data_IF_522204801111
#
_entry.id   IF_522204801111
#
_cell.length_a   1.000
_cell.length_b   1.000
_cell.length_c   1.000
_cell.angle_alpha   90.00
_cell.angle_beta   90.00
_cell.angle_gamma   90.00
#
_symmetry.space_group_name_H-M   'P 1'
#
loop_
_entity.id
_entity.type
_entity.pdbx_description
1 polymer ?
#
# COMPACT_ATOMS: atom_id res chain seq x y z
N UNK A 1 -3.69 -10.21 -17.86
CA UNK A 1 -2.52 -10.95 -16.09
C UNK A 1 -3.83 -10.76 -15.05
N UNK A 2 -3.87 -11.75 -14.59
CA UNK A 2 -4.37 -11.81 -13.07
C UNK A 2 -3.98 -11.43 -11.84
N UNK A 3 -4.36 -10.79 -11.24
CA UNK A 3 -3.72 -10.10 -9.72
C UNK A 3 -4.57 -11.32 -8.78
N UNK A 4 -4.23 -11.10 -7.35
CA UNK A 4 -4.95 -11.52 -5.99
C UNK A 4 -4.96 -10.27 -5.26
N UNK A 5 -5.80 -9.67 -4.97
CA UNK A 5 -6.05 -8.26 -5.08
C UNK A 5 -6.66 -8.39 -3.00
N UNK A 6 -5.99 -8.14 -2.39
CA UNK A 6 -5.94 -8.34 -0.81
C UNK A 6 -6.75 -7.31 -0.12
N UNK A 7 -8.35 -6.95 0.63
CA UNK A 7 -8.50 -6.05 1.11
C UNK A 7 -9.29 -5.82 2.52
N UNK A 8 -7.77 -5.83 3.37
CA UNK A 8 -8.59 -5.60 4.83
C UNK A 8 -9.71 -4.63 4.74
N UNK A 9 -10.75 -4.97 5.67
CA UNK A 9 -11.19 -3.98 6.07
C UNK A 9 -12.31 -4.15 7.07
N UNK A 10 -11.97 -2.80 8.66
CA UNK A 10 -12.71 -2.91 9.53
C UNK A 10 -13.89 -2.04 9.99
N UNK A 11 -14.76 -2.76 9.64
CA UNK A 11 -16.13 -1.78 9.66
C UNK A 11 -16.68 -0.51 8.80
N UNK A 12 -15.84 -0.81 8.05
CA UNK A 12 -16.00 0.18 6.69
C UNK A 12 -16.78 -0.41 5.40
N UNK A 13 -17.83 -0.77 5.88
CA UNK A 13 -18.92 -1.76 4.59
C UNK A 13 -19.30 -0.68 3.15
N UNK A 14 -19.25 0.96 3.47
CA UNK A 14 -19.75 1.55 2.61
C UNK A 14 -18.38 1.96 1.42
N UNK A 15 -17.47 2.11 1.65
CA UNK A 15 -16.31 2.31 1.18
C UNK A 15 -15.69 0.87 0.45
N UNK A 16 -16.14 -0.59 1.49
CA UNK A 16 -15.79 -1.61 0.76
C UNK A 16 -16.20 -1.65 -0.46
N UNK A 17 -17.45 -1.64 -0.54
CA UNK A 17 -18.50 -1.80 -1.39
C UNK A 17 -18.37 -0.66 -2.49
N UNK A 18 -17.85 0.68 -2.68
CA UNK A 18 -17.38 1.92 -3.66
C UNK A 18 -15.89 0.88 -4.41
N UNK A 19 -14.90 0.38 -3.67
CA UNK A 19 -13.75 -0.15 -3.89
C UNK A 19 -14.04 -1.31 -4.63
N UNK A 20 -14.57 -2.11 -4.08
CA UNK A 20 -14.98 -3.59 -4.70
C UNK A 20 -15.60 -3.02 -6.12
N UNK A 21 -16.77 -2.47 -6.37
CA UNK A 21 -17.10 -2.15 -7.35
C UNK A 21 -16.72 -0.99 -8.26
N UNK A 22 -15.73 -0.71 -7.88
CA UNK A 22 -14.18 0.52 -8.75
C UNK A 22 -13.44 -0.93 -9.78
N UNK A 23 -12.92 -1.70 -8.62
CA UNK A 23 -12.12 -2.81 -9.10
C UNK A 23 -12.90 -3.73 -10.33
N UNK A 24 -14.16 -4.10 -9.80
CA UNK A 24 -15.10 -4.84 -11.06
C UNK A 24 -15.21 -4.14 -12.44
N UNK A 25 -15.62 -2.80 -12.60
CA UNK A 25 -16.02 -1.83 -13.51
C UNK A 25 -14.59 -1.45 -13.69
N UNK A 26 -13.55 -0.42 -13.47
CA UNK A 26 -12.39 -0.47 -13.85
C UNK A 26 -11.08 -1.19 -14.44
N UNK A 27 -11.16 -2.42 -14.10
CA UNK A 27 -10.19 -3.21 -14.23
C UNK A 27 -10.17 -3.75 -15.89
N UNK A 28 -9.25 -3.83 -16.44
CA UNK A 28 -9.14 -4.33 -17.64
C UNK A 28 -9.09 -5.90 -17.79
N UNK A 29 -8.30 -6.63 -16.22
CA UNK A 29 -8.61 -7.87 -16.47
C UNK A 29 -9.46 -8.40 -15.57
N UNK A 30 -9.89 -9.94 -15.44
CA UNK A 30 -10.57 -10.23 -14.09
C UNK A 30 -9.47 -10.80 -13.26
N UNK A 31 -9.63 -10.62 -11.65
CA UNK A 31 -8.46 -10.20 -10.76
C UNK A 31 -9.46 -11.75 -9.80
N UNK A 32 -8.64 -12.05 -8.48
CA UNK A 32 -8.82 -12.70 -7.82
C UNK A 32 -8.69 -11.59 -6.65
N UNK A 33 -10.32 -11.34 -5.94
CA UNK A 33 -10.27 -10.50 -5.03
C UNK A 33 -11.23 -11.39 -3.53
N UNK A 34 -10.02 -10.31 -2.68
CA UNK A 34 -10.16 -11.52 -1.45
C UNK A 34 -10.27 -9.94 -0.50
N UNK A 35 -11.07 -10.41 0.69
CA UNK A 35 -11.44 -9.28 1.45
C UNK A 35 -10.49 -10.24 3.04
N UNK A 36 -10.23 -9.52 3.97
CA UNK A 36 -10.13 -9.67 5.26
C UNK A 36 -11.05 -9.26 6.04
N UNK A 37 -12.36 -9.79 6.29
CA UNK A 37 -12.82 -8.94 7.38
C UNK A 37 -12.56 -9.01 9.33
N UNK A 38 -11.89 -7.87 9.58
CA UNK A 38 -11.81 -7.82 10.95
C UNK A 38 -13.43 -7.39 11.56
N UNK A 39 -13.39 -8.42 12.28
CA UNK A 39 -15.04 -7.89 13.58
C UNK A 39 -16.21 -7.85 12.68
N UNK A 40 -16.24 -6.66 11.44
CA UNK A 40 -17.79 -6.89 10.45
C UNK A 40 -18.93 -6.93 10.95
N UNK A 41 -18.97 -5.76 12.56
CA UNK A 41 -20.01 -5.60 12.93
C UNK A 41 -21.02 -4.87 12.24
N UNK A 42 -20.34 -3.90 10.97
CA UNK A 42 -20.93 -3.41 10.57
C UNK A 42 -22.22 -3.71 8.89
N UNK A 43 -22.07 -5.14 9.29
CA UNK A 43 -22.58 -6.35 7.72
C UNK A 43 -21.68 -6.30 7.37
N UNK A 44 -20.32 -5.94 6.93
CA UNK A 44 -19.51 -6.28 6.45
C UNK A 44 -18.92 -8.00 6.14
N UNK A 45 -19.41 -8.91 7.09
CA UNK A 45 -19.21 -10.43 7.02
C UNK A 45 -20.27 -11.23 6.14
N UNK A 46 -21.33 -10.77 6.59
CA UNK A 46 -22.40 -11.24 5.57
C UNK A 46 -22.40 -10.40 4.14
N UNK A 47 -22.07 -9.23 4.05
CA UNK A 47 -22.28 -8.58 2.49
C UNK A 47 -21.51 -9.27 1.68
N UNK A 48 -20.03 -9.71 2.11
CA UNK A 48 -18.83 -10.22 1.47
C UNK A 48 -19.66 -11.93 1.27
N UNK A 49 -20.06 -12.48 2.06
CA UNK A 49 -20.71 -14.20 1.73
C UNK A 49 -22.07 -13.83 0.21
N UNK A 50 -22.59 -12.46 0.54
CA UNK A 50 -23.63 -13.04 -0.31
C UNK A 50 -23.48 -11.96 -1.80
N UNK A 51 -22.08 -11.42 -1.76
CA UNK A 51 -21.45 -11.52 -3.11
C UNK A 51 -20.47 -12.38 -3.18
N UNK A 52 -20.52 -13.51 -3.04
CA UNK A 52 -19.44 -14.53 -3.11
C UNK A 52 -18.00 -14.14 -3.24
N UNK A 53 -17.54 -13.03 -2.44
CA UNK A 53 -16.43 -12.73 -2.40
C UNK A 53 -15.42 -13.55 -1.37
N UNK A 54 -14.14 -14.51 -1.81
CA UNK A 54 -13.35 -14.38 -1.06
C UNK A 54 -12.89 -14.42 -0.28
N UNK A 55 -13.20 -14.59 1.32
CA UNK A 55 -12.83 -14.07 2.43
C UNK A 55 -11.98 -14.71 3.57
N UNK A 56 -11.29 -13.59 4.45
CA UNK A 56 -10.75 -14.38 5.52
C UNK A 56 -11.69 -13.44 7.27
N UNK A 57 -11.39 -13.95 8.29
CA UNK A 57 -12.40 -13.26 9.18
C UNK A 57 -11.76 -13.41 10.37
N UNK A 58 -11.78 -12.57 11.33
CA UNK A 58 -11.19 -12.09 12.63
C UNK A 58 -12.21 -11.69 13.43
N UNK A 59 -12.74 -12.11 14.75
CA UNK A 59 -14.00 -12.15 14.99
C UNK A 59 -13.71 -10.27 15.70
N UNK A 60 -12.50 -9.73 15.89
CA UNK A 60 -12.22 -8.96 16.77
C UNK A 60 -11.29 -8.10 15.59
N UNK A 61 -10.63 -6.93 16.10
CA UNK A 61 -9.71 -6.23 14.99
C UNK A 61 -8.13 -6.75 15.51
N UNK A 62 -8.10 -7.73 14.33
CA UNK A 62 -6.14 -7.81 14.28
C UNK A 62 -5.30 -7.40 14.21
N UNK A 63 -5.61 -5.68 13.59
CA UNK A 63 -4.67 -4.81 13.25
C UNK A 63 -4.31 -5.48 11.52
N UNK A 64 -3.69 -4.68 10.79
CA UNK A 64 -3.48 -4.63 9.35
C UNK A 64 -2.37 -5.59 9.08
N UNK A 65 -1.59 -5.91 10.14
CA UNK A 65 -0.25 -6.86 9.43
C UNK A 65 -0.72 -8.65 9.55
N UNK A 66 -1.48 -8.73 10.37
CA UNK A 66 -2.33 -9.86 10.73
C UNK A 66 -3.69 -10.19 9.00
N UNK A 67 -4.36 -8.95 9.11
CA UNK A 67 -5.10 -9.18 8.15
C UNK A 67 -4.58 -9.31 7.01
N UNK A 68 -3.92 -8.44 6.15
CA UNK A 68 -3.10 -8.53 5.15
C UNK A 68 -2.64 -10.09 4.86
N UNK A 69 -1.72 -10.85 6.16
CA UNK A 69 -1.30 -12.16 6.03
C UNK A 69 -2.28 -12.92 5.58
N UNK A 70 -3.40 -12.86 6.42
CA UNK A 70 -4.45 -13.91 6.65
C UNK A 70 -5.08 -13.95 5.31
N UNK A 71 -5.24 -12.69 4.97
CA UNK A 71 -5.77 -12.70 3.28
C UNK A 71 -4.96 -13.38 2.43
N UNK A 72 -3.59 -12.87 2.09
CA UNK A 72 -2.46 -13.47 1.05
C UNK A 72 -2.25 -14.89 1.41
N UNK A 73 -2.82 -16.21 1.86
CA UNK A 73 -2.66 -17.21 2.15
C UNK A 73 -3.73 -17.58 1.12
N UNK A 74 -4.79 -17.00 0.67
CA UNK A 74 -5.63 -17.36 0.06
C UNK A 74 -5.21 -16.77 -1.53
N UNK A 75 -4.38 -15.92 -1.82
CA UNK A 75 -3.99 -15.56 -2.83
C UNK A 75 -3.38 -16.47 -4.32
N UNK A 76 -4.37 -16.75 -5.41
CA UNK A 76 -3.72 -18.01 -6.07
C UNK A 76 -3.12 -17.63 -7.13
N UNK A 77 -2.87 -15.80 -7.77
CA UNK A 77 -2.11 -15.27 -8.79
C UNK A 77 -0.59 -15.06 -8.21
N UNK A 78 0.07 -14.97 -9.34
CA UNK A 78 1.57 -15.11 -8.82
C UNK A 78 2.10 -13.12 -8.47
N UNK A 79 1.18 -12.30 -9.01
CA UNK A 79 1.08 -11.02 -8.17
C UNK A 79 -0.15 -11.10 -6.88
N UNK A 80 0.49 -10.30 -5.91
CA UNK A 80 -0.37 -9.99 -4.67
C UNK A 80 -0.39 -8.16 -4.83
N UNK A 81 -1.24 -7.81 -4.92
CA UNK A 81 -1.70 -6.13 -4.65
C UNK A 81 -2.68 -6.06 -3.46
N UNK A 82 -1.66 -5.46 -2.56
CA UNK A 82 -2.65 -5.21 -1.50
C UNK A 82 -2.75 -3.88 -1.71
N UNK A 83 -4.30 -3.61 -1.21
CA UNK A 83 -5.34 -2.42 -1.51
C UNK A 83 -6.35 -2.18 -0.63
N UNK A 84 -5.99 -0.85 0.36
CA UNK A 84 -7.26 -0.80 1.26
C UNK A 84 -8.71 -0.47 0.93
N UNK A 85 -9.25 -0.79 1.54
CA UNK A 85 -10.78 -0.66 1.62
C UNK A 85 -11.96 0.88 1.14
N UNK A 86 -10.84 1.64 1.35
CA UNK A 86 -11.01 3.26 1.39
C UNK A 86 -10.51 3.89 -0.04
N UNK A 87 -9.92 2.88 -1.47
CA UNK A 87 -9.54 2.98 -2.77
C UNK A 87 -10.40 2.70 -3.79
N UNK A 88 -10.72 3.64 -4.72
CA UNK A 88 -11.71 3.81 -5.97
C UNK A 88 -10.49 3.80 -7.03
N UNK A 89 -10.49 2.04 -7.77
CA UNK A 89 -9.61 2.04 -8.72
C UNK A 89 -10.18 2.85 -9.76
N UNK A 90 -9.47 3.53 -10.76
CA UNK A 90 -9.47 4.17 -11.97
C UNK A 90 -8.98 3.59 -13.41
N UNK A 91 -10.07 3.58 -14.05
CA UNK A 91 -9.86 2.61 -15.36
C UNK A 91 -8.46 2.34 -16.08
N UNK A 92 -8.31 1.14 -16.11
CA UNK A 92 -7.18 0.79 -16.78
C UNK A 92 -5.85 0.62 -15.76
N UNK A 93 -6.27 0.88 -14.44
CA UNK A 93 -5.23 0.89 -13.47
C UNK A 93 -4.63 -0.48 -13.35
N UNK A 94 -5.11 -1.55 -13.52
CA UNK A 94 -4.13 -3.23 -13.82
C UNK A 94 -3.37 -3.74 -14.67
N UNK A 95 -4.03 -3.02 -16.12
CA UNK A 95 -3.47 -2.99 -17.17
C UNK A 95 -2.11 -2.42 -17.46
N UNK A 96 -2.22 -0.71 -16.63
CA UNK A 96 -0.82 -0.12 -16.62
C UNK A 96 0.07 -0.63 -15.76
N UNK A 97 -0.35 -1.24 -14.81
CA UNK A 97 0.55 -2.06 -13.65
C UNK A 97 1.05 -3.56 -14.35
N UNK A 98 0.52 -3.74 -14.93
CA UNK A 98 0.60 -5.47 -15.86
C UNK A 98 1.67 -5.08 -16.93
N UNK A 99 1.48 -3.71 -17.78
CA UNK A 99 2.50 -3.67 -18.80
C UNK A 99 4.01 -2.60 -18.06
N UNK A 100 3.82 -2.27 -16.84
CA UNK A 100 4.90 -2.05 -16.26
C UNK A 100 5.77 -3.53 -15.68
N UNK A 101 5.48 -4.36 -15.23
CA UNK A 101 5.84 -5.72 -14.80
C UNK A 101 6.81 -6.27 -15.93
N UNK A 102 6.19 -5.94 -17.22
CA UNK A 102 6.89 -6.47 -18.46
C UNK A 102 8.19 -5.78 -18.49
N UNK A 103 8.20 -4.62 -18.44
CA UNK A 103 9.95 -3.59 -18.55
C UNK A 103 10.25 -3.49 -17.34
N UNK A 104 9.82 -4.32 -16.14
CA UNK A 104 11.26 -4.22 -15.19
C UNK A 104 11.83 -5.37 -15.00
N UNK A 105 13.39 -5.55 -14.73
CA UNK A 105 13.98 -6.66 -14.66
C UNK A 105 13.78 -7.62 -13.78
N UNK A 106 13.64 -9.15 -14.09
CA UNK A 106 13.25 -9.60 -12.60
C UNK A 106 11.64 -9.59 -12.33
N UNK A 107 11.68 -9.75 -11.01
CA UNK A 107 10.32 -10.30 -9.87
C UNK A 107 10.71 -9.54 -8.67
N UNK A 108 12.07 -9.18 -8.64
CA UNK A 108 12.16 -8.52 -6.88
C UNK A 108 11.77 -6.92 -7.04
N UNK A 109 10.61 -6.63 -7.06
CA UNK A 109 10.09 -5.39 -7.59
C UNK A 109 8.79 -4.91 -6.32
N UNK A 110 8.64 -3.58 -6.15
CA UNK A 110 7.20 -3.16 -5.60
C UNK A 110 7.08 -2.01 -6.05
N UNK A 111 5.61 -2.18 -7.00
CA UNK A 111 5.53 -1.13 -7.83
C UNK A 111 4.07 -0.57 -7.21
N UNK A 112 3.80 0.54 -6.97
CA UNK A 112 2.29 1.28 -6.30
C UNK A 112 1.42 2.42 -7.42
N UNK A 113 0.66 1.94 -7.56
CA UNK A 113 -0.45 2.88 -7.93
C UNK A 113 -0.66 4.38 -7.58
N UNK A 114 -0.28 5.85 -8.55
CA UNK A 114 -0.76 7.01 -7.84
C UNK A 114 -1.55 6.97 -7.18
N UNK A 115 -1.92 7.67 -5.82
CA UNK A 115 -3.23 7.75 -5.46
C UNK A 115 -3.58 9.51 -5.68
N UNK A 116 -4.86 9.79 -5.60
CA UNK A 116 -5.22 10.62 -5.54
C UNK A 116 -6.18 11.43 -4.92
N UNK A 117 -5.61 11.71 -3.88
CA UNK A 117 -6.54 12.18 -2.67
C UNK A 117 -7.00 13.65 -2.27
N UNK A 118 -8.14 13.80 -1.46
CA UNK A 118 -9.20 14.99 -1.73
C UNK A 118 -8.45 16.25 -1.23
N UNK A 119 -7.01 15.99 -0.26
CA UNK A 119 -6.76 17.33 0.46
C UNK A 119 -4.95 17.03 1.13
N UNK A 120 -4.00 17.89 1.15
CA UNK A 120 -2.87 17.62 0.66
C UNK A 120 -2.05 17.09 2.24
N UNK A 121 -2.00 15.81 2.30
CA UNK A 121 -1.49 15.23 3.43
C UNK A 121 0.03 15.03 3.78
N UNK A 122 0.94 15.87 3.31
CA UNK A 122 2.28 16.36 2.87
C UNK A 122 2.91 14.80 2.54
N UNK A 123 2.17 14.19 1.56
CA UNK A 123 2.94 13.22 0.87
C UNK A 123 3.26 13.55 -0.32
N UNK A 124 4.52 13.72 -0.80
CA UNK A 124 4.94 13.97 -2.37
C UNK A 124 4.88 12.87 -3.06
N UNK A 125 4.11 12.23 -2.80
CA UNK A 125 3.81 10.96 -3.85
C UNK A 125 2.67 11.11 -4.38
N UNK A 126 1.29 11.47 -3.66
CA UNK A 126 0.34 11.38 -4.54
C UNK A 126 -0.25 12.46 -4.85
N UNK A 127 -1.88 12.37 -6.06
CA UNK A 127 -2.19 13.94 -6.37
C UNK A 127 -2.70 14.69 -5.45
N UNK A 128 -3.28 15.76 -5.33
CA UNK A 128 -3.94 16.36 -4.42
C UNK A 128 -5.21 16.84 -5.50
N UNK A 129 -5.96 16.19 -5.21
CA UNK A 129 -7.47 16.91 -5.89
C UNK A 129 -9.27 16.31 -5.23
N UNK A 130 -9.76 17.16 -5.11
CA UNK A 130 -10.97 16.56 -3.85
C UNK A 130 -12.26 16.55 -5.14
N UNK A 131 -12.44 15.28 -4.83
CA UNK A 131 -13.55 14.95 -5.44
C UNK A 131 -14.49 14.47 -4.28
N UNK A 132 -14.35 14.48 -3.19
CA UNK A 132 -15.15 14.08 -2.21
C UNK A 132 -14.18 13.21 -1.59
N UNK A 133 -14.92 13.03 -0.06
CA UNK A 133 -14.34 12.40 1.16
C UNK A 133 -15.08 11.53 1.54
N UNK A 134 -16.43 11.67 1.53
CA UNK A 134 -17.48 10.43 1.96
C UNK A 134 -18.07 10.13 0.59
N UNK A 135 -18.57 8.22 1.23
CA UNK A 135 -19.14 7.74 -0.12
C UNK A 135 -20.52 8.69 -0.77
N UNK A 136 -20.78 9.46 0.13
CA UNK A 136 -22.19 10.14 0.04
C UNK A 136 -22.01 11.43 -1.01
N UNK A 137 -20.92 11.97 -0.68
CA UNK A 137 -20.00 13.09 -1.81
C UNK A 137 -19.42 13.19 -2.37
N UNK A 138 -19.07 11.63 -3.01
CA UNK A 138 -18.00 11.55 -3.91
C UNK A 138 -18.49 11.88 -5.11
N UNK A 139 -18.14 12.63 -5.78
CA UNK A 139 -18.38 12.74 -7.61
C UNK A 139 -17.41 11.85 -9.14
N UNK A 140 -17.68 10.87 -8.83
CA UNK A 140 -17.37 9.75 -9.71
C UNK A 140 -17.55 10.51 -11.04
N UNK A 141 -18.50 10.60 -11.37
CA UNK A 141 -18.40 11.26 -12.86
C UNK A 141 -17.09 12.24 -12.96
N UNK A 142 -17.13 13.76 -12.65
CA UNK A 142 -16.11 14.71 -12.41
C UNK A 142 -14.88 13.86 -12.30
N UNK A 143 -14.68 13.14 -11.08
CA UNK A 143 -13.13 12.27 -11.25
C UNK A 143 -12.73 11.49 -12.24
N UNK A 144 -13.57 10.61 -12.96
CA UNK A 144 -13.49 9.84 -14.20
C UNK A 144 -13.27 10.84 -15.45
N UNK A 145 -13.94 12.10 -15.38
CA UNK A 145 -13.71 13.10 -16.50
C UNK A 145 -12.54 13.79 -16.48
N UNK A 146 -11.79 13.82 -14.97
CA UNK A 146 -10.42 14.64 -15.09
C UNK A 146 -9.38 13.83 -14.75
N UNK A 147 -8.96 12.67 -13.90
CA UNK A 147 -8.22 12.25 -13.54
C UNK A 147 -6.86 11.70 -14.42
N UNK A 148 -7.29 11.91 -15.58
CA UNK A 148 -6.15 11.26 -16.69
C UNK A 148 -5.16 12.65 -17.13
N UNK A 149 -6.26 13.73 -16.61
CA UNK A 149 -5.26 15.46 -16.91
C UNK A 149 -4.27 15.36 -15.96
N UNK A 150 -4.74 15.25 -14.98
CA UNK A 150 -4.08 15.33 -13.48
C UNK A 150 -2.67 14.90 -13.38
N UNK A 151 -1.42 16.23 -13.45
CA UNK A 151 -0.22 15.91 -13.98
C UNK A 151 0.42 15.12 -12.50
N UNK A 152 1.52 14.39 -12.77
CA UNK A 152 2.38 13.18 -11.99
C UNK A 152 3.64 12.90 -12.87
N UNK A 153 4.75 12.55 -12.45
CA UNK A 153 5.57 11.74 -13.04
C UNK A 153 5.78 10.43 -11.97
N UNK A 154 6.45 9.41 -12.68
CA UNK A 154 6.83 8.51 -11.63
C UNK A 154 7.97 8.56 -11.04
N UNK A 155 7.30 8.20 -9.97
CA UNK A 155 8.43 8.58 -8.41
C UNK A 155 8.87 7.45 -8.08
N UNK A 156 9.69 7.38 -7.02
CA UNK A 156 10.74 6.17 -6.18
C UNK A 156 10.31 6.46 -4.84
N UNK A 157 10.21 5.17 -4.25
CA UNK A 157 9.76 4.83 -2.75
C UNK A 157 8.67 4.19 -3.15
N UNK A 158 8.10 3.37 -3.62
CA UNK A 158 6.59 2.93 -3.33
C UNK A 158 7.07 1.86 -1.99
N UNK A 159 5.80 2.23 -1.32
CA UNK A 159 5.88 1.42 0.40
C UNK A 159 4.98 1.32 0.71
N UNK A 160 3.94 1.69 0.19
CA UNK A 160 1.80 1.57 0.69
C UNK A 160 0.91 0.96 -0.65
N UNK A 161 -0.33 0.84 -0.02
CA UNK A 161 -0.95 0.23 -0.84
C UNK A 161 -1.80 1.68 -1.58
N UNK A 162 -1.66 1.26 -2.91
CA UNK A 162 -2.05 0.22 -3.31
C UNK A 162 -0.71 -0.19 -4.04
N UNK A 163 -0.13 -1.79 -3.59
CA UNK A 163 0.94 -2.16 -3.53
C UNK A 163 0.71 -3.22 -4.15
N UNK A 164 2.30 -3.57 -5.42
CA UNK A 164 2.05 -4.81 -6.17
C UNK A 164 3.30 -5.42 -5.80
N UNK A 165 3.22 -6.66 -5.72
CA UNK A 165 4.59 -7.80 -5.25
C UNK A 165 4.11 -9.06 -6.35
N UNK A 166 5.74 -9.66 -6.76
CA UNK A 166 5.62 -10.94 -6.88
C UNK A 166 5.50 -11.80 -5.50
N UNK A 167 4.01 -13.04 -5.27
CA UNK A 167 3.67 -13.59 -4.80
C UNK A 167 4.96 -14.55 -3.85
N UNK A 168 5.84 -14.79 -5.23
CA UNK A 168 7.20 -15.72 -4.00
C UNK A 168 8.12 -14.56 -3.14
N UNK A 169 8.15 -13.24 -3.71
CA UNK A 169 8.28 -11.97 -2.30
C UNK A 169 7.68 -11.92 -1.57
N UNK A 170 6.68 -12.33 -1.36
CA UNK A 170 5.83 -12.35 -0.28
C UNK A 170 5.99 -12.85 0.60
N UNK A 171 5.80 -14.56 0.26
CA UNK A 171 6.12 -15.58 0.33
C UNK A 171 7.80 -15.30 1.48
N UNK A 172 8.84 -15.06 0.61
CA UNK A 172 10.18 -15.37 0.76
C UNK A 172 10.19 -14.57 2.34
N UNK A 173 9.53 -13.07 2.04
CA UNK A 173 9.80 -12.24 2.92
C UNK A 173 8.86 -12.53 4.43
N UNK A 174 8.22 -13.18 4.26
CA UNK A 174 7.30 -13.61 5.15
C UNK A 174 6.07 -12.51 5.99
N UNK A 175 5.63 -11.98 4.33
CA UNK A 175 4.49 -11.11 4.44
C UNK A 175 4.63 -9.91 5.59
N UNK A 176 3.64 -9.22 6.02
CA UNK A 176 3.90 -8.48 6.94
C UNK A 176 4.19 -8.80 8.44
N UNK A 177 4.97 -7.55 8.82
CA UNK A 177 5.34 -8.39 10.27
C UNK A 177 4.36 -8.20 11.34
N UNK A 178 3.91 -9.01 12.16
CA UNK A 178 2.71 -8.68 13.42
C UNK A 178 3.05 -7.80 14.44
N UNK A 179 4.44 -7.86 14.84
CA UNK A 179 5.12 -6.92 15.56
C UNK A 179 4.97 -5.79 15.43
N UNK A 180 4.46 -5.10 14.30
CA UNK A 180 4.38 -3.74 14.11
C UNK A 180 2.56 -3.63 14.27
N UNK A 181 1.76 -4.16 14.42
CA UNK A 181 0.18 -3.99 14.71
C UNK A 181 0.39 -3.00 16.11
N UNK A 182 -0.89 -2.07 15.58
CA UNK A 182 -1.94 -2.52 14.55
C UNK A 182 -1.82 -1.76 12.90
N UNK A 183 -0.48 -1.78 13.05
CA UNK A 183 0.27 -1.07 11.51
C UNK A 183 1.05 -0.12 11.19
N UNK A 184 0.95 0.66 12.43
CA UNK A 184 2.14 1.93 12.25
C UNK A 184 3.47 1.22 11.52
N UNK A 185 4.34 2.09 10.65
CA UNK A 185 5.32 1.48 10.07
C UNK A 185 5.52 0.30 9.17
N UNK A 186 4.51 -0.70 9.33
CA UNK A 186 4.51 -1.65 8.63
C UNK A 186 4.52 -2.11 7.19
N UNK A 187 4.31 -0.97 5.89
CA UNK A 187 4.47 -1.13 4.58
C UNK A 187 6.01 -0.80 4.84
N UNK A 188 6.55 0.04 5.50
CA UNK A 188 7.94 0.36 5.56
C UNK A 188 9.17 -0.74 6.07
N UNK A 189 8.31 -1.50 6.89
CA UNK A 189 9.14 -2.64 7.54
C UNK A 189 8.99 -3.51 6.31
N UNK A 190 7.99 -4.26 5.67
CA UNK A 190 7.40 -4.79 4.54
C UNK A 190 9.01 -4.69 3.46
N UNK A 191 8.62 -3.40 2.85
CA UNK A 191 9.68 -2.41 2.02
C UNK A 191 10.94 -2.72 2.42
N UNK A 192 11.22 -2.66 3.87
CA UNK A 192 12.85 -2.75 4.16
C UNK A 192 13.30 -4.29 3.98
N UNK A 193 12.06 -5.21 4.39
CA UNK A 193 12.79 -6.62 4.66
C UNK A 193 12.91 -7.01 2.32
N UNK A 194 11.74 -6.41 1.89
CA UNK A 194 12.51 -6.79 0.16
C UNK A 194 13.71 -6.30 -0.11
N UNK A 195 14.10 -4.86 0.69
CA UNK A 195 15.53 -4.24 0.03
C UNK A 195 16.93 -5.16 0.46
N UNK A 196 16.17 -6.09 1.95
CA UNK A 196 17.29 -6.31 2.45
C UNK A 196 17.26 -8.11 1.64
N UNK A 197 16.13 -8.43 1.16
CA UNK A 197 16.54 -9.49 0.01
C UNK A 197 17.04 -9.27 -1.22
N UNK A 198 17.50 -7.78 -1.90
CA UNK A 198 18.15 -7.73 -2.84
C UNK A 198 17.12 -6.58 -3.84
N UNK A 199 16.11 -6.40 -3.03
CA UNK A 199 14.75 -5.62 -3.97
C UNK A 199 15.42 -4.31 -4.35
N UNK A 200 15.35 -3.52 -5.29
CA UNK A 200 15.95 -2.09 -6.20
C UNK A 200 15.26 -1.55 -6.29
N UNK A 201 13.82 -2.12 -6.93
CA UNK A 201 12.74 -1.28 -7.75
C UNK A 201 11.40 -1.06 -6.85
N UNK A 202 11.88 0.47 -6.80
CA UNK A 202 10.19 0.58 -5.08
C UNK A 202 9.27 1.55 -6.66
N UNK A 203 9.10 1.51 -7.28
CA UNK A 203 8.16 2.75 -8.48
C UNK A 203 7.27 2.98 -8.29
N UNK A 204 6.29 4.35 -7.80
CA UNK A 204 5.40 4.49 -7.86
C UNK A 204 5.00 4.70 -9.76
N UNK A 205 3.91 4.13 -10.02
CA UNK A 205 4.06 4.33 -11.14
C UNK A 205 2.71 5.37 -11.70
N UNK A 206 2.87 6.39 -12.05
CA UNK A 206 2.27 7.53 -12.36
C UNK A 206 0.61 7.76 -13.07
N UNK A 207 0.65 6.86 -13.84
CA UNK A 207 -0.55 6.36 -14.88
C UNK A 207 -1.64 5.65 -14.56
N UNK A 208 -0.86 4.68 -13.73
CA UNK A 208 -2.00 3.64 -12.59
C UNK A 208 -2.47 4.45 -11.46
N UNK A 209 -3.90 4.83 -11.32
CA UNK A 209 -4.28 5.61 -10.32
C UNK A 209 -5.07 5.56 -9.67
N UNK A 210 -5.25 5.77 -8.39
CA UNK A 210 -6.66 5.11 -7.45
C UNK A 210 -7.14 6.19 -6.64
N UNK A 211 -7.99 6.49 -6.44
CA UNK A 211 -8.74 7.65 -5.99
C UNK A 211 -8.49 7.28 -4.12
N UNK A 212 -7.85 7.79 -3.43
CA UNK A 212 -8.13 7.33 -1.68
C UNK A 212 -8.83 8.20 -0.81
N UNK A 213 -9.51 7.83 0.16
CA UNK A 213 -10.98 8.85 0.54
C UNK A 213 -9.97 9.29 1.42
N UNK A 214 -9.09 8.60 2.02
CA UNK A 214 -8.34 9.16 3.30
C UNK A 214 -9.19 9.10 4.37
N UNK A 215 -10.01 7.65 4.78
CA UNK A 215 -11.00 7.46 5.49
C UNK A 215 -10.41 7.35 7.41
N UNK A 216 -10.82 7.61 7.96
CA UNK A 216 -10.78 8.14 9.48
C UNK A 216 -10.33 6.57 10.25
N UNK A 217 -10.15 5.28 9.53
CA UNK A 217 -10.02 4.00 10.25
C UNK A 217 -9.01 3.95 11.39
N UNK A 218 -7.97 4.46 10.74
CA UNK A 218 -6.48 5.12 11.74
C UNK A 218 -6.59 5.64 12.53
N UNK A 219 -7.78 6.68 13.19
CA UNK A 219 -7.95 7.03 14.58
C UNK A 219 -8.66 6.39 15.20
N UNK A 220 -9.53 5.08 15.06
CA UNK A 220 -10.41 4.16 16.09
C UNK A 220 -8.92 3.33 16.66
N UNK A 221 -7.61 3.21 16.44
CA UNK A 221 -7.18 2.09 17.06
C UNK A 221 -5.78 2.95 18.23
N UNK A 222 -5.36 2.51 19.11
CA UNK A 222 -4.48 2.88 19.89
C UNK A 222 -3.04 2.38 19.12
N UNK A 223 -2.70 3.44 18.75
CA UNK A 223 -1.27 3.71 18.08
C UNK A 223 -0.33 2.82 18.72
N UNK A 224 0.18 2.22 17.85
CA UNK A 224 1.89 1.88 18.65
C UNK A 224 3.14 2.88 18.24
N UNK A 225 3.98 2.90 18.74
CA UNK A 225 5.32 3.35 17.97
C UNK A 225 5.74 2.96 17.30
N UNK A 226 5.47 2.80 15.95
CA UNK A 226 6.06 2.23 14.31
C UNK A 226 7.21 2.44 14.40
N UNK A 227 7.40 3.94 14.46
CA UNK A 227 8.89 4.75 14.41
C UNK A 227 10.11 3.99 15.23
N UNK A 228 9.65 3.82 16.38
CA UNK A 228 10.43 3.46 17.50
C UNK A 228 10.94 1.80 16.91
N UNK A 229 10.19 1.07 17.02
CA UNK A 229 9.93 -0.26 16.19
C UNK A 229 10.21 -0.48 15.22
N UNK A 230 10.56 0.14 14.02
CA UNK A 230 11.05 0.19 12.76
C UNK A 230 12.74 0.19 13.11
N UNK A 231 13.02 1.27 14.52
CA UNK A 231 14.44 1.93 14.20
C UNK A 231 15.06 0.35 15.03
N UNK A 232 14.51 0.10 16.12
CA UNK A 232 14.79 -1.23 16.78
C UNK A 232 15.14 -2.49 15.92
N UNK A 233 14.16 -2.16 15.38
CA UNK A 233 14.68 -3.67 14.27
C UNK A 233 15.83 -3.98 13.27
N UNK A 234 15.91 -2.61 12.84
CA UNK A 234 16.51 -2.38 11.35
C UNK A 234 18.06 -1.54 11.77
N UNK A 235 18.04 -0.44 12.87
CA UNK A 235 18.86 0.16 13.61
C UNK A 235 19.35 1.69 12.77
N UNK A 236 17.98 1.73 11.91
CA UNK A 236 18.22 2.80 10.94
C UNK A 236 16.87 3.81 10.92
N UNK A 237 16.90 4.99 11.12
CA UNK A 237 15.41 6.06 11.49
C UNK A 237 14.50 5.98 9.94
N UNK A 238 13.13 5.29 9.95
CA UNK A 238 12.19 5.56 8.95
C UNK A 238 12.24 6.79 7.94
N UNK A 239 12.72 7.64 8.82
CA UNK A 239 13.18 8.87 8.09
C UNK A 239 14.31 8.51 7.02
N UNK A 240 15.36 7.66 7.76
CA UNK A 240 17.01 7.22 6.90
C UNK A 240 16.37 6.72 5.39
N UNK A 241 15.55 5.42 5.78
CA UNK A 241 14.96 4.29 4.68
C UNK A 241 13.97 5.07 3.30
N UNK A 242 13.39 6.48 3.87
CA UNK A 242 12.85 6.83 2.93
C UNK A 242 13.95 7.76 2.17
N UNK A 243 14.54 8.87 2.52
CA UNK A 243 15.59 10.31 2.57
C UNK A 243 16.58 8.62 1.61
N UNK A 244 17.44 8.37 2.39
CA UNK A 244 18.88 7.37 1.91
C UNK A 244 18.69 6.55 0.81
N UNK A 245 18.12 5.68 1.43
CA UNK A 245 17.50 4.24 0.17
C UNK A 245 16.43 4.15 -0.67
N UNK A 246 15.05 4.75 -0.36
CA UNK A 246 13.90 4.40 -1.59
C UNK A 246 13.74 6.32 -2.50
N UNK A 247 14.64 7.47 -1.87
CA UNK A 247 14.56 8.74 -2.38
C UNK A 247 13.02 8.65 -2.73
N UNK A 248 12.62 8.70 -1.58
CA UNK A 248 11.09 8.75 -1.49
C UNK A 248 10.02 10.03 -2.12
N UNK A 249 9.31 10.34 -3.26
CA UNK A 249 8.76 11.34 -3.86
C UNK A 249 9.83 11.72 -5.03
N UNK A 250 10.82 11.31 -4.86
CA UNK A 250 11.80 11.81 -6.27
C UNK A 250 11.03 10.98 -7.34
N UNK A 251 11.62 11.74 -9.08
CA UNK A 251 11.59 11.33 -10.04
C UNK A 251 11.72 10.05 -9.70
N UNK A 252 11.48 8.96 -10.61
CA UNK A 252 11.69 7.31 -10.54
C UNK A 252 13.18 7.38 -11.70
N UNK A 253 14.18 6.86 -11.14
CA UNK A 253 15.11 7.07 -12.38
C UNK A 253 16.03 5.55 -12.36
N UNK A 254 14.86 4.84 -12.51
CA UNK A 254 15.51 3.09 -12.48
C UNK A 254 16.38 2.97 -11.10
N UNK A 255 16.74 1.45 -10.73
CA UNK A 255 16.69 0.49 -9.88
C UNK A 255 17.93 1.69 -8.60
N UNK A 256 17.30 1.32 -7.65
CA UNK A 256 17.59 1.81 -6.65
C UNK A 256 19.24 1.51 -5.99
N UNK A 257 19.83 1.94 -5.43
CA UNK A 257 21.50 1.75 -5.12
C UNK A 257 21.60 1.89 -3.88
N UNK A 258 22.64 1.33 -3.03
CA UNK A 258 22.74 0.90 -1.84
C UNK A 258 23.39 2.38 -1.28
N UNK A 259 22.57 3.47 -0.16
CA UNK A 259 23.08 4.71 0.19
C UNK A 259 24.45 4.69 0.24
N UNK A 260 25.01 5.85 -0.49
CA UNK A 260 26.32 6.68 -0.49
C UNK A 260 26.93 6.74 1.40
N UNK A 261 28.58 6.38 1.35
CA UNK A 261 28.75 7.21 2.81
C UNK A 261 28.89 8.38 2.76
N UNK A 262 28.17 9.28 3.05
CA UNK A 262 28.03 10.54 3.33
C UNK A 262 27.90 11.31 4.86
N UNK A 263 28.31 12.78 4.77
CA UNK A 263 27.97 13.05 5.99
C UNK A 263 26.77 13.71 7.04
N UNK A 264 26.12 13.27 6.29
CA UNK A 264 24.71 13.86 6.23
C UNK A 264 24.00 12.36 7.08
N UNK A 265 24.15 11.00 5.78
CA UNK A 265 24.12 9.68 6.17
C UNK A 265 24.96 9.37 7.45
N UNK A 266 26.13 9.67 7.48
CA UNK A 266 26.52 9.37 8.70
C UNK A 266 26.01 9.70 9.90
N UNK A 267 25.86 11.21 9.54
CA UNK A 267 25.28 12.18 11.10
C UNK A 267 24.06 11.12 11.73
N UNK A 268 23.46 11.07 10.86
CA UNK A 268 21.72 10.38 11.14
C UNK A 268 22.02 9.07 11.81
N UNK A 269 23.06 8.34 11.08
CA UNK A 269 22.82 6.93 11.39
C UNK A 269 23.65 6.92 13.04
N UNK A 270 24.51 7.99 13.48
CA UNK A 270 24.81 7.85 14.81
C UNK A 270 24.18 8.59 15.63
N UNK A 271 23.06 9.59 15.08
CA UNK A 271 21.71 9.62 16.24
C UNK A 271 20.65 8.60 16.31
N UNK A 272 20.63 7.55 15.22
CA UNK A 272 19.73 6.41 15.03
C UNK A 272 20.30 5.63 15.87
N UNK A 273 21.61 5.47 16.18
CA UNK A 273 22.45 4.63 17.45
C UNK A 273 22.37 4.91 18.55
N UNK A 274 22.18 6.04 19.27
CA UNK A 274 22.10 6.54 20.32
C UNK A 274 20.80 6.45 20.68
N UNK A 275 19.55 7.00 19.47
CA UNK A 275 18.40 7.04 20.05
C UNK A 275 18.05 5.32 20.19
N UNK A 276 18.51 4.66 19.58
CA UNK A 276 18.37 3.30 19.75
C UNK A 276 18.53 2.43 21.32
N UNK A 277 19.46 3.04 21.53
CA UNK A 277 20.12 2.60 23.10
C UNK A 277 19.12 3.17 24.02
N UNK A 278 18.53 4.47 23.73
CA UNK A 278 17.75 5.05 24.75
C UNK A 278 16.06 4.53 24.74
N UNK A 279 15.68 3.82 23.71
CA UNK A 279 14.41 3.53 23.49
C UNK A 279 14.74 2.07 23.73
#
# INVERSE_FOLDING_TARGET
>A
MKFSIIIPSWNNLEFLKLCISAIRKNSSYPHQIIVHVNEGADGTAQWVKEQEIEFTFTPENAGICRAVNQASELAAADYIVYMNDDMYALPRWDEILADEISKVPGDCFMLSSTMIEPYDTGNACVIVADYGRFAENFNEKKLLEEFSSLNKKDWSGSTWPPALVHRKWWEKVGGYSEEFSPGMSSDDDFAMKMWAEGCRIFKGVSASRVYHFVSKSTGRVVRNNGRIQFLKKWGIKQSMFHRFYLHRGEPYAGALKDPPFTFPYFAESVLAHIQKQLS
#
